data_IF_818682856159
#
_entry.id   IF_818682856159
#
_cell.length_a   1.000
_cell.length_b   1.000
_cell.length_c   1.000
_cell.angle_alpha   90.00
_cell.angle_beta   90.00
_cell.angle_gamma   90.00
#
_symmetry.space_group_name_H-M   'P 1'
#
loop_
_entity.id
_entity.type
_entity.pdbx_description
1 polymer ?
#
# COMPACT_ATOMS: atom_id res chain seq x y z
N UNK A 1 -11.43 1.21 -7.63
CA UNK A 1 -11.54 2.02 -6.71
C UNK A 1 -11.00 1.84 -5.65
N UNK A 2 -10.22 1.55 -5.05
CA UNK A 2 -10.27 1.20 -3.75
C UNK A 2 -10.24 2.71 -2.78
N UNK A 3 -11.51 2.43 -2.11
CA UNK A 3 -12.00 3.96 -1.66
C UNK A 3 -10.89 4.72 -1.01
N UNK A 4 -10.94 5.76 -1.34
CA UNK A 4 -10.41 6.86 -0.19
C UNK A 4 -10.70 7.02 1.34
N UNK A 5 -11.66 6.02 1.32
CA UNK A 5 -12.18 6.86 2.82
C UNK A 5 -11.76 6.71 4.34
N UNK A 6 -10.13 5.99 3.85
CA UNK A 6 -9.40 5.49 5.19
C UNK A 6 -8.21 6.90 6.02
N UNK A 7 -9.32 8.16 5.51
CA UNK A 7 -8.89 9.18 5.84
C UNK A 7 -9.43 10.01 7.09
N UNK A 8 -10.24 9.35 7.73
CA UNK A 8 -10.98 9.75 9.03
C UNK A 8 -10.40 9.72 10.02
N UNK A 9 -8.80 9.78 10.57
CA UNK A 9 -8.31 9.66 11.89
C UNK A 9 -8.18 10.84 12.39
N UNK A 10 -9.40 11.81 12.51
CA UNK A 10 -9.23 12.77 13.56
C UNK A 10 -9.84 12.10 14.86
N UNK A 11 -9.61 12.37 15.47
CA UNK A 11 -10.40 12.67 16.88
C UNK A 11 -11.19 12.64 16.72
N UNK A 12 -12.00 12.66 17.03
CA UNK A 12 -13.61 13.20 17.78
C UNK A 12 -13.58 13.93 19.22
N UNK A 13 -14.33 15.09 19.42
CA UNK A 13 -14.59 15.65 20.71
C UNK A 13 -15.09 14.26 21.99
N UNK A 14 -14.56 13.88 22.90
CA UNK A 14 -15.22 12.70 23.92
C UNK A 14 -16.19 13.83 24.89
N UNK A 15 -17.11 13.81 24.72
CA UNK A 15 -18.09 14.37 25.55
C UNK A 15 -18.53 13.29 26.59
N UNK A 16 -18.26 12.31 26.74
CA UNK A 16 -18.56 10.90 27.46
C UNK A 16 -20.05 10.23 26.68
N UNK A 17 -20.81 9.37 27.19
CA UNK A 17 -22.12 9.44 27.05
C UNK A 17 -22.64 9.11 28.63
N UNK A 18 -23.96 10.22 28.60
CA UNK A 18 -24.60 10.17 29.82
C UNK A 18 -26.17 9.66 29.20
N UNK A 19 -26.69 8.94 30.27
CA UNK A 19 -27.95 8.79 30.15
C UNK A 19 -28.87 9.42 30.61
N UNK A 20 -30.02 9.55 30.15
CA UNK A 20 -31.37 10.26 30.62
C UNK A 20 -31.63 11.11 32.05
N UNK A 21 -30.41 10.33 33.09
CA UNK A 21 -30.63 11.11 34.37
C UNK A 21 -29.04 11.52 34.32
N UNK A 22 -28.23 11.46 33.58
CA UNK A 22 -27.09 12.11 33.71
C UNK A 22 -25.72 11.28 34.16
N UNK A 23 -26.39 10.06 34.07
CA UNK A 23 -25.28 9.01 34.66
C UNK A 23 -24.58 8.85 33.72
N UNK A 24 -22.70 8.86 33.16
CA UNK A 24 -22.26 8.43 32.73
C UNK A 24 -22.64 6.38 32.27
N UNK A 25 -22.69 6.08 31.29
CA UNK A 25 -22.55 4.79 30.87
C UNK A 25 -22.03 4.73 29.24
N UNK A 26 -21.51 3.21 29.55
CA UNK A 26 -20.42 2.65 28.32
C UNK A 26 -21.40 3.10 27.10
N UNK A 27 -20.61 3.89 26.16
CA UNK A 27 -21.66 4.16 24.80
C UNK A 27 -19.89 3.21 24.10
N UNK A 28 -19.91 2.29 22.90
CA UNK A 28 -18.67 1.81 22.25
C UNK A 28 -18.27 2.45 20.71
N UNK A 29 -19.36 3.08 20.95
CA UNK A 29 -19.18 4.45 19.74
C UNK A 29 -18.27 5.90 20.08
N UNK A 30 -18.01 6.03 21.51
CA UNK A 30 -17.85 7.10 22.15
C UNK A 30 -16.79 7.00 23.44
N UNK A 31 -15.79 5.79 23.01
CA UNK A 31 -14.48 6.02 24.10
C UNK A 31 -14.65 4.57 25.53
N UNK A 32 -15.91 4.34 25.32
CA UNK A 32 -16.58 3.90 26.70
C UNK A 32 -16.47 4.67 28.29
N UNK A 33 -16.62 3.91 28.74
CA UNK A 33 -16.36 4.41 30.44
C UNK A 33 -15.51 5.79 31.37
N UNK A 34 -14.69 6.00 30.26
CA UNK A 34 -13.30 6.41 30.99
C UNK A 34 -12.23 7.26 29.99
N UNK A 35 -13.40 7.58 28.58
CA UNK A 35 -12.45 8.98 28.09
C UNK A 35 -11.19 8.15 27.26
N UNK A 36 -10.94 9.38 26.39
CA UNK A 36 -9.36 9.12 25.69
C UNK A 36 -8.33 8.38 26.89
N UNK A 37 -7.29 7.24 26.58
CA UNK A 37 -6.20 6.88 27.47
C UNK A 37 -5.24 6.88 26.76
N UNK A 38 -4.26 7.30 27.45
CA UNK A 38 -2.28 7.47 27.08
C UNK A 38 -1.86 6.42 27.78
N UNK A 39 -1.04 5.54 27.42
CA UNK A 39 -0.08 4.59 27.95
C UNK A 39 1.11 5.37 28.79
N UNK A 40 2.03 5.94 27.82
CA UNK A 40 3.23 6.94 27.72
C UNK A 40 3.08 8.03 27.20
N UNK A 41 3.25 8.94 27.90
CA UNK A 41 3.13 10.32 27.13
C UNK A 41 4.51 11.25 27.36
N UNK A 42 5.13 11.53 26.55
CA UNK A 42 6.30 12.51 26.75
C UNK A 42 5.37 13.86 25.93
N UNK A 43 5.46 15.03 27.16
CA UNK A 43 4.86 16.58 26.25
C UNK A 43 5.61 17.39 26.99
N UNK A 44 5.30 18.84 26.80
CA UNK A 44 6.28 20.16 26.82
C UNK A 44 5.64 20.59 28.38
N UNK A 45 6.92 21.03 28.96
CA UNK A 45 6.84 21.74 30.40
C UNK A 45 7.81 22.93 30.32
N UNK A 46 8.95 22.33 30.11
CA UNK A 46 9.75 23.99 29.83
C UNK A 46 10.42 23.68 27.94
N UNK A 47 10.83 24.24 27.64
CA UNK A 47 11.56 24.54 26.17
C UNK A 47 12.79 23.80 26.26
N UNK A 48 12.54 22.74 25.33
CA UNK A 48 13.87 21.78 25.39
C UNK A 48 13.96 21.79 23.61
N UNK A 49 15.40 21.97 23.32
CA UNK A 49 15.75 22.64 21.83
C UNK A 49 16.70 21.42 21.52
N UNK A 50 16.12 20.06 21.86
CA UNK A 50 17.33 18.53 21.73
C UNK A 50 18.97 18.82 22.54
N UNK A 51 19.48 20.02 22.80
CA UNK A 51 20.59 20.05 23.22
C UNK A 51 21.37 19.53 24.79
N UNK A 52 20.34 19.06 25.51
CA UNK A 52 19.97 19.24 26.92
C UNK A 52 20.73 17.40 27.55
N UNK A 53 19.75 16.33 26.03
CA UNK A 53 20.51 14.96 26.48
C UNK A 53 19.32 14.29 25.34
N UNK A 54 19.09 13.51 25.84
CA UNK A 54 17.79 12.41 25.22
C UNK A 54 16.89 11.58 26.05
N UNK A 55 15.51 12.49 26.00
CA UNK A 55 14.59 11.57 25.97
C UNK A 55 13.80 10.48 26.12
N UNK A 56 13.56 9.55 26.85
CA UNK A 56 13.76 8.08 26.40
C UNK A 56 12.19 7.90 26.94
N UNK A 57 11.24 7.60 26.31
CA UNK A 57 9.68 6.82 26.09
C UNK A 57 10.12 4.92 25.99
N UNK A 58 9.99 4.58 27.02
CA UNK A 58 10.09 3.26 26.79
C UNK A 58 9.24 1.80 27.39
N UNK A 59 8.71 1.19 26.52
CA UNK A 59 7.44 0.37 26.96
C UNK A 59 8.32 -1.29 26.76
N UNK A 60 8.39 -1.78 28.03
CA UNK A 60 9.00 -2.93 28.74
C UNK A 60 7.85 -4.06 28.76
N UNK A 61 6.84 -3.63 28.86
CA UNK A 61 5.72 -4.40 29.36
C UNK A 61 4.46 -4.64 28.78
N UNK A 62 3.08 -4.46 29.46
CA UNK A 62 1.81 -4.41 28.43
C UNK A 62 0.84 -3.04 28.38
N UNK A 63 0.77 -2.75 27.70
CA UNK A 63 0.01 -1.58 26.87
C UNK A 63 -1.33 -2.15 26.25
N UNK A 64 -2.22 -2.15 27.37
CA UNK A 64 -3.58 -2.92 26.68
C UNK A 64 -5.06 -1.55 26.87
N UNK A 65 -5.28 -1.22 25.38
CA UNK A 65 -6.47 -0.57 25.34
C UNK A 65 -7.50 -0.88 24.54
N UNK A 66 -8.25 -1.43 25.30
CA UNK A 66 -9.67 -2.25 24.49
C UNK A 66 -10.87 -1.25 24.26
N UNK A 67 -10.91 -0.47 24.21
CA UNK A 67 -11.59 0.80 24.63
C UNK A 67 -11.14 1.39 22.95
N UNK A 68 -12.23 2.93 22.83
CA UNK A 68 -11.71 3.47 21.24
C UNK A 68 -11.18 4.67 21.54
N UNK A 69 -10.45 5.36 20.76
CA UNK A 69 -9.85 6.46 20.65
C UNK A 69 -8.40 6.76 21.82
N UNK A 70 -7.70 5.62 22.15
CA UNK A 70 -6.56 5.16 22.91
C UNK A 70 -5.58 5.38 22.31
N UNK A 71 -4.15 6.06 22.80
CA UNK A 71 -2.94 6.34 22.55
C UNK A 71 -2.15 5.16 23.19
N UNK A 72 -1.42 4.14 22.64
CA UNK A 72 -0.28 3.20 23.26
C UNK A 72 0.79 4.30 24.33
N UNK A 73 1.60 4.97 23.14
CA UNK A 73 2.73 6.01 23.18
C UNK A 73 2.62 6.85 22.35
N UNK A 74 2.45 7.96 23.40
CA UNK A 74 2.78 9.62 22.58
C UNK A 74 3.94 10.81 22.92
N UNK A 75 4.39 11.45 21.31
CA UNK A 75 4.99 12.15 21.72
C UNK A 75 4.36 13.72 21.28
N UNK A 76 3.88 14.17 22.39
CA UNK A 76 3.15 15.59 22.03
C UNK A 76 3.93 16.70 23.25
N UNK A 77 5.26 17.20 22.63
CA UNK A 77 5.94 18.63 22.95
C UNK A 77 6.08 19.94 22.36
N UNK A 78 4.59 20.78 21.80
CA UNK A 78 4.32 21.47 21.09
C UNK A 78 5.32 22.97 21.33
N UNK A 79 5.67 24.01 20.70
CA UNK A 79 6.41 24.62 21.36
C UNK A 79 8.25 24.02 21.58
N UNK A 80 8.95 22.97 21.42
CA UNK A 80 9.94 22.40 21.80
C UNK A 80 10.31 21.21 20.43
N UNK A 81 11.76 21.14 20.31
CA UNK A 81 12.53 20.13 19.44
C UNK A 81 13.08 19.23 20.15
N UNK A 82 12.57 18.53 21.31
CA UNK A 82 13.49 17.31 21.80
C UNK A 82 14.16 16.48 21.25
N UNK A 83 15.01 15.88 21.59
CA UNK A 83 15.70 14.89 21.14
C UNK A 83 14.72 13.52 21.75
N UNK A 84 14.03 12.76 21.14
CA UNK A 84 13.66 11.57 21.45
C UNK A 84 13.73 10.30 21.12
N UNK A 85 13.90 9.26 22.34
CA UNK A 85 13.77 8.00 21.81
C UNK A 85 12.46 7.17 22.12
N UNK A 86 11.75 6.88 21.28
CA UNK A 86 10.43 6.05 21.64
C UNK A 86 10.47 4.82 21.22
N UNK A 87 10.84 3.71 22.18
CA UNK A 87 11.17 2.50 21.86
C UNK A 87 9.60 1.63 22.55
N UNK A 88 8.89 1.10 21.78
CA UNK A 88 7.72 -0.38 22.15
C UNK A 88 8.92 -1.88 22.44
N UNK A 89 9.60 -2.04 23.31
CA UNK A 89 11.15 -2.85 23.24
C UNK A 89 10.65 -4.29 22.67
N UNK A 90 12.19 -5.26 22.78
CA UNK A 90 11.45 -6.87 22.25
C UNK A 90 10.26 -7.16 23.21
N UNK A 91 9.88 -6.98 24.48
CA UNK A 91 9.71 -7.91 25.10
C UNK A 91 8.03 -6.83 25.55
N UNK A 92 7.97 -5.55 24.88
CA UNK A 92 7.22 -5.11 24.84
C UNK A 92 5.75 -5.00 24.14
N UNK A 93 4.54 -5.28 24.62
CA UNK A 93 3.49 -5.25 24.08
C UNK A 93 2.31 -4.05 23.78
N UNK A 94 1.78 -3.53 22.78
CA UNK A 94 0.90 -2.75 22.47
C UNK A 94 -0.56 -2.98 21.90
N UNK A 95 -1.48 -3.53 22.77
CA UNK A 95 -2.88 -3.62 21.98
C UNK A 95 -3.93 -2.27 22.40
N UNK A 96 -4.46 -2.33 20.72
CA UNK A 96 -5.47 -0.75 21.05
C UNK A 96 -6.68 -1.45 20.21
N UNK A 97 -7.84 -0.73 20.51
CA UNK A 97 -8.95 -1.05 19.55
C UNK A 97 -9.67 0.12 19.00
N UNK A 98 -10.78 0.07 18.77
CA UNK A 98 -11.21 1.40 17.97
C UNK A 98 -10.45 2.79 17.17
N UNK A 99 -10.92 3.64 17.26
CA UNK A 99 -10.04 4.91 16.58
C UNK A 99 -8.79 5.12 17.24
N UNK A 100 -8.16 4.56 17.62
CA UNK A 100 -6.75 4.31 18.42
C UNK A 100 -5.37 4.43 17.74
N UNK A 101 -4.54 4.72 18.25
CA UNK A 101 -2.92 4.88 17.85
C UNK A 101 -2.03 3.78 18.99
N UNK A 102 -1.03 2.87 17.93
CA UNK A 102 -0.44 2.09 19.32
C UNK A 102 1.16 3.01 19.37
N UNK A 103 1.63 3.61 18.14
CA UNK A 103 2.84 4.64 18.70
C UNK A 103 2.32 5.74 17.86
N UNK A 104 2.09 7.50 18.46
CA UNK A 104 1.75 8.02 17.78
C UNK A 104 2.68 9.69 18.08
N UNK A 105 3.46 9.88 16.63
CA UNK A 105 4.04 11.58 16.87
C UNK A 105 3.55 12.18 16.55
N UNK A 106 3.29 12.63 17.46
CA UNK A 106 2.15 14.38 16.89
C UNK A 106 2.73 15.46 17.50
N UNK A 107 4.03 15.79 17.90
CA UNK A 107 4.85 16.89 17.51
C UNK A 107 6.47 17.13 16.42
N UNK A 108 6.37 18.52 16.69
CA UNK A 108 7.90 18.55 16.28
C UNK A 108 8.98 17.95 17.07
N UNK A 109 10.10 17.44 16.39
CA UNK A 109 11.02 16.84 17.64
C UNK A 109 13.04 17.13 16.87
N UNK A 110 13.41 16.78 18.01
CA UNK A 110 15.41 16.84 16.63
C UNK A 110 15.30 15.98 16.30
N UNK A 111 15.97 16.02 15.10
CA UNK A 111 15.73 15.06 14.10
C UNK A 111 16.87 13.77 14.21
N UNK A 112 17.68 13.81 15.26
CA UNK A 112 17.90 13.02 15.78
C UNK A 112 16.92 11.64 16.53
N UNK A 113 16.00 12.01 16.71
CA UNK A 113 14.58 11.23 17.05
C UNK A 113 14.87 10.10 16.75
N UNK A 114 14.03 9.23 17.57
CA UNK A 114 13.70 7.63 16.91
C UNK A 114 12.62 7.84 17.72
N UNK A 115 11.37 6.47 16.44
CA UNK A 115 10.19 5.71 16.81
C UNK A 115 10.38 4.69 16.58
N UNK A 116 10.39 3.61 17.07
CA UNK A 116 10.62 2.15 17.02
C UNK A 116 9.67 0.79 17.91
N UNK A 117 9.22 0.30 16.87
CA UNK A 117 8.45 -1.11 17.36
C UNK A 117 9.44 -1.78 16.83
N UNK A 118 10.11 -2.36 18.01
CA UNK A 118 10.76 -3.61 18.30
C UNK A 118 10.42 -4.96 19.13
N UNK A 119 8.86 -4.87 19.91
CA UNK A 119 8.12 -5.58 20.21
C UNK A 119 6.88 -5.76 19.46
N UNK A 120 5.89 -5.84 20.09
CA UNK A 120 4.21 -6.61 18.98
C UNK A 120 3.40 -4.91 19.39
N UNK A 121 2.80 -4.74 18.17
CA UNK A 121 1.45 -3.78 18.40
C UNK A 121 0.54 -5.10 17.36
N UNK A 122 -0.89 -4.57 18.12
CA UNK A 122 -1.87 -5.06 17.69
C UNK A 122 -2.85 -4.39 18.06
N UNK A 123 -3.68 -3.99 16.55
CA UNK A 123 -5.10 -3.41 16.26
C UNK A 123 -5.90 -4.03 15.91
N UNK A 124 -7.11 -3.74 16.23
CA UNK A 124 -8.40 -3.89 16.49
C UNK A 124 -9.61 -3.20 16.10
N UNK A 125 -11.09 -3.27 16.21
CA UNK A 125 -11.82 -2.77 16.04
C UNK A 125 -11.64 -1.82 14.81
N UNK A 126 -12.08 -0.36 14.45
CA UNK A 126 -11.96 0.05 13.45
C UNK A 126 -11.24 1.68 13.57
N UNK A 127 -10.48 2.11 12.49
CA UNK A 127 -10.16 3.31 12.03
C UNK A 127 -8.73 3.34 12.75
N UNK A 128 -8.14 2.42 13.44
CA UNK A 128 -6.98 2.19 14.07
C UNK A 128 -5.73 2.54 13.54
N UNK A 129 -4.50 3.16 14.30
CA UNK A 129 -2.80 3.11 13.20
C UNK A 129 -2.02 2.38 14.56
N UNK A 130 -1.48 2.03 13.90
CA UNK A 130 -0.33 0.82 14.52
C UNK A 130 1.05 1.77 15.14
N UNK A 131 1.23 2.81 14.15
CA UNK A 131 2.40 3.95 14.10
C UNK A 131 1.97 4.53 13.67
N UNK A 132 1.99 5.67 13.80
CA UNK A 132 1.17 7.25 12.92
C UNK A 132 2.36 8.88 12.91
N UNK A 133 2.61 9.10 11.96
CA UNK A 133 2.98 10.30 12.47
C UNK A 133 2.34 11.09 11.37
N UNK A 134 1.63 12.10 11.32
CA UNK A 134 0.62 12.61 10.96
C UNK A 134 0.57 14.46 10.79
N UNK A 135 0.66 14.62 9.70
CA UNK A 135 0.55 16.53 9.88
C UNK A 135 -0.27 16.93 10.54
N UNK A 136 -0.36 18.44 11.21
CA UNK A 136 -1.53 19.05 11.51
C UNK A 136 -1.51 20.28 11.52
N UNK A 137 -2.77 20.67 11.16
CA UNK A 137 -2.96 21.96 10.04
C UNK A 137 -2.58 22.66 11.29
N UNK A 138 -2.32 24.16 11.06
CA UNK A 138 -1.58 25.52 11.89
C UNK A 138 0.12 25.20 12.48
N UNK A 139 0.34 23.77 12.36
CA UNK A 139 1.73 23.16 12.49
C UNK A 139 2.75 23.16 11.51
N UNK A 140 3.29 24.77 11.05
CA UNK A 140 3.69 24.75 10.13
C UNK A 140 5.70 25.68 10.69
N UNK A 141 6.68 25.50 9.57
CA UNK A 141 7.80 25.47 9.72
C UNK A 141 8.50 25.07 11.23
N UNK A 142 9.11 25.83 12.34
CA UNK A 142 9.66 24.90 13.38
C UNK A 142 9.20 24.09 13.82
N UNK A 143 7.33 24.42 14.03
CA UNK A 143 6.18 23.18 14.67
C UNK A 143 5.85 22.24 13.79
N UNK A 144 6.35 22.22 12.27
CA UNK A 144 5.53 21.28 11.70
C UNK A 144 6.20 19.77 12.05
N UNK A 145 5.72 18.76 11.83
CA UNK A 145 5.81 17.07 12.13
C UNK A 145 6.87 16.95 11.05
N UNK A 146 7.66 15.98 11.38
CA UNK A 146 9.07 15.39 10.78
C UNK A 146 8.68 14.00 11.20
N UNK A 147 9.28 13.10 10.21
CA UNK A 147 9.41 11.93 10.51
C UNK A 147 10.54 11.32 10.42
N UNK A 148 11.58 12.07 9.71
CA UNK A 148 12.65 12.01 9.09
C UNK A 148 13.30 10.76 8.54
N UNK A 149 14.16 11.06 7.81
CA UNK A 149 14.19 9.52 7.25
C UNK A 149 15.23 8.59 8.38
N UNK A 150 14.97 7.51 8.21
CA UNK A 150 15.19 6.49 8.78
C UNK A 150 15.26 5.95 10.51
N UNK A 151 14.17 7.15 11.26
CA UNK A 151 14.05 6.81 12.03
C UNK A 151 12.53 6.28 12.94
N UNK A 152 11.96 6.56 11.73
CA UNK A 152 10.08 5.42 12.10
C UNK A 152 10.75 4.38 11.80
N UNK A 153 10.32 3.39 12.59
CA UNK A 153 10.93 1.46 12.52
C UNK A 153 9.79 0.92 12.99
N UNK A 154 9.44 -0.37 11.86
CA UNK A 154 9.39 -1.61 13.20
C UNK A 154 9.87 -2.41 12.68
N UNK A 155 10.48 -2.79 13.67
CA UNK A 155 11.78 -4.54 13.88
C UNK A 155 10.91 -5.35 14.21
N UNK A 156 10.02 -4.98 15.09
CA UNK A 156 9.41 -6.11 15.28
C UNK A 156 8.12 -6.64 14.69
N UNK A 157 6.89 -6.82 15.34
CA UNK A 157 5.69 -6.96 14.82
C UNK A 157 4.54 -5.99 15.09
N UNK A 158 3.73 -5.90 13.81
CA UNK A 158 2.38 -5.24 14.09
C UNK A 158 1.04 -6.39 13.30
N UNK A 159 0.52 -6.28 13.96
CA UNK A 159 -1.01 -7.33 13.51
C UNK A 159 -2.49 -6.25 13.27
N UNK A 160 -2.44 -6.40 12.16
CA UNK A 160 -3.92 -5.11 12.05
C UNK A 160 -4.89 -5.91 11.95
N UNK A 161 -5.71 -5.96 12.80
CA UNK A 161 -7.47 -6.37 12.56
C UNK A 161 -8.52 -5.72 12.56
N UNK A 162 -9.28 -6.20 12.31
CA UNK A 162 -11.04 -5.63 12.27
C UNK A 162 -11.26 -4.62 11.24
N UNK A 163 -11.13 -3.17 10.74
CA UNK A 163 -11.37 -2.93 9.78
C UNK A 163 -10.91 -1.30 9.66
N UNK A 164 -11.03 -0.95 8.09
CA UNK A 164 -10.62 0.67 8.20
C UNK A 164 -9.13 1.14 9.15
N UNK A 165 -8.20 0.34 9.29
CA UNK A 165 -6.78 0.22 10.19
C UNK A 165 -5.55 0.06 9.05
N UNK A 166 -4.74 1.03 10.28
CA UNK A 166 -3.38 0.96 9.33
C UNK A 166 -2.13 0.27 10.14
N UNK A 167 -1.39 -0.46 9.26
CA UNK A 167 -0.33 -1.01 10.16
C UNK A 167 0.52 0.20 10.93
N UNK A 168 1.32 1.13 9.63
CA UNK A 168 2.15 2.13 9.64
C UNK A 168 1.43 3.25 8.52
N UNK A 169 1.29 4.63 9.48
CA UNK A 169 0.95 5.75 8.43
C UNK A 169 2.12 7.33 8.80
N UNK A 170 1.96 7.24 7.92
CA UNK A 170 2.95 8.54 7.11
C UNK A 170 2.20 9.80 6.58
N UNK A 171 1.82 10.62 6.90
CA UNK A 171 1.37 11.63 5.95
C UNK A 171 2.07 13.12 6.62
N UNK A 172 3.05 13.31 5.98
CA UNK A 172 3.73 14.61 5.29
C UNK A 172 3.82 15.63 4.64
N UNK A 173 4.45 16.72 4.06
CA UNK A 173 5.08 17.56 3.13
C UNK A 173 6.57 17.70 3.24
N UNK A 174 7.34 16.55 3.32
CA UNK A 174 8.68 16.25 3.49
C UNK A 174 9.13 15.16 3.10
N UNK A 175 10.55 15.15 2.57
CA UNK A 175 11.35 14.04 2.32
C UNK A 175 11.33 12.75 3.44
N UNK A 176 10.42 12.86 4.28
CA UNK A 176 10.58 12.04 5.44
C UNK A 176 10.38 10.05 5.10
N UNK A 177 10.34 9.65 6.03
CA UNK A 177 10.07 7.72 5.58
C UNK A 177 9.67 7.38 6.99
N UNK A 178 8.76 6.36 6.67
CA UNK A 178 8.42 5.10 7.87
C UNK A 178 9.03 3.48 6.73
N UNK A 179 9.62 2.86 7.60
CA UNK A 179 10.43 1.54 7.25
C UNK A 179 9.67 0.56 8.31
N UNK A 180 9.43 -0.71 7.63
CA UNK A 180 9.41 -2.16 8.05
C UNK A 180 10.30 -2.86 7.53
N UNK A 181 10.93 -3.01 8.69
CA UNK A 181 12.02 -4.17 8.38
C UNK A 181 11.85 -5.51 9.22
N UNK A 182 10.39 -5.36 9.85
CA UNK A 182 9.95 -6.78 10.73
C UNK A 182 8.96 -7.71 9.88
N UNK A 183 7.66 -7.49 10.95
CA UNK A 183 6.34 -7.86 10.37
C UNK A 183 4.95 -7.14 10.38
N UNK A 184 4.29 -7.15 9.18
CA UNK A 184 3.24 -6.67 8.97
C UNK A 184 2.06 -7.64 8.76
N UNK A 185 1.15 -7.58 9.56
CA UNK A 185 0.28 -9.19 8.97
C UNK A 185 -1.06 -8.25 9.19
N UNK A 186 -1.65 -8.26 8.00
CA UNK A 186 -3.12 -7.24 7.67
C UNK A 186 -3.83 -8.73 7.98
N UNK A 187 -4.85 -8.26 8.83
CA UNK A 187 -6.57 -9.82 8.24
C UNK A 187 -7.38 -8.42 8.41
N UNK A 188 -8.55 -8.86 8.65
CA UNK A 188 -10.05 -8.57 8.84
C UNK A 188 -10.24 -7.80 6.97
N UNK A 189 -10.70 -6.34 7.21
CA UNK A 189 -11.41 -5.52 5.77
C UNK A 189 -10.88 -4.64 5.73
N UNK A 190 -10.63 -4.22 4.51
CA UNK A 190 -10.29 -2.38 4.02
C UNK A 190 -9.17 -2.41 5.10
N UNK A 191 -7.89 -2.89 5.49
CA UNK A 191 -6.93 -2.75 6.52
C UNK A 191 -6.05 -2.70 5.76
N UNK A 192 -4.94 -1.89 5.85
CA UNK A 192 -3.70 -1.28 4.93
C UNK A 192 -2.41 -1.62 5.80
N UNK A 193 -1.42 -2.26 5.47
CA UNK A 193 -0.34 -2.55 5.80
C UNK A 193 0.36 -1.22 6.78
N UNK A 194 1.18 -0.86 4.84
CA UNK A 194 1.81 0.67 5.45
C UNK A 194 1.02 1.86 4.42
N UNK A 195 0.90 3.12 4.68
CA UNK A 195 0.55 3.93 4.07
C UNK A 195 1.49 5.67 4.14
N UNK A 196 1.37 5.96 3.25
CA UNK A 196 1.93 7.12 3.01
C UNK A 196 1.02 8.30 1.81
N UNK A 197 0.82 9.04 2.58
CA UNK A 197 0.00 10.22 2.36
C UNK A 197 1.35 11.73 1.49
N UNK A 198 0.81 12.31 0.72
CA UNK A 198 1.33 13.74 0.78
C UNK A 198 0.50 14.53 1.49
N UNK A 199 1.18 15.38 2.28
CA UNK A 199 0.62 15.90 3.05
C UNK A 199 0.72 17.41 2.77
N UNK A 200 -0.27 18.27 3.22
CA UNK A 200 -0.38 20.06 3.09
C UNK A 200 0.25 20.57 3.44
N UNK A 201 0.81 20.62 5.15
CA UNK A 201 1.54 21.45 5.55
C UNK A 201 2.98 21.51 5.45
N UNK A 202 3.53 22.51 4.90
CA UNK A 202 4.86 23.07 4.20
C UNK A 202 5.38 22.81 5.56
N UNK A 203 6.98 22.55 5.62
CA UNK A 203 8.18 22.24 6.26
C UNK A 203 9.27 22.82 5.86
N UNK A 204 10.01 23.07 6.73
CA UNK A 204 11.21 22.93 6.82
C UNK A 204 12.23 21.97 5.39
N UNK A 205 11.99 20.94 5.31
CA UNK A 205 12.39 20.23 4.10
C UNK A 205 11.15 20.27 2.79
N UNK A 206 11.79 20.15 1.94
CA UNK A 206 11.26 20.41 0.58
C UNK A 206 11.46 18.34 0.55
N UNK A 207 10.20 18.11 -0.20
CA UNK A 207 10.13 16.62 -0.86
C UNK A 207 8.68 15.60 -0.42
N UNK A 208 9.35 14.35 -0.67
CA UNK A 208 8.10 13.45 -1.39
C UNK A 208 8.16 12.49 -0.08
N UNK A 209 7.15 11.94 0.63
CA UNK A 209 7.46 11.45 2.05
C UNK A 209 6.89 9.83 0.88
N UNK A 210 7.75 8.38 1.96
CA UNK A 210 7.67 7.62 1.43
C UNK A 210 7.21 6.18 2.87
N UNK A 211 7.06 5.36 2.18
CA UNK A 211 6.95 3.83 2.81
C UNK A 211 7.60 2.98 2.46
N UNK A 212 8.60 2.33 2.67
CA UNK A 212 9.53 1.47 2.62
C UNK A 212 9.93 -0.04 3.40
N UNK A 213 8.90 -1.11 2.80
CA UNK A 213 9.17 -2.09 3.45
C UNK A 213 10.55 -2.94 2.63
N UNK A 214 11.38 -3.54 3.85
CA UNK A 214 12.24 -4.53 3.35
C UNK A 214 11.71 -5.59 4.53
N UNK A 215 11.21 -5.90 5.48
CA UNK A 215 10.62 -7.23 5.87
C UNK A 215 9.37 -7.46 5.32
N UNK A 216 8.46 -8.47 6.37
CA UNK A 216 7.30 -9.02 5.37
C UNK A 216 5.95 -8.03 5.81
N UNK A 217 4.74 -8.22 4.57
CA UNK A 217 3.63 -8.01 4.62
C UNK A 217 3.11 -9.04 4.45
N UNK A 218 1.99 -9.69 5.14
CA UNK A 218 1.10 -10.74 4.96
C UNK A 218 -0.29 -10.07 4.91
N UNK A 219 -1.00 -10.64 3.97
CA UNK A 219 -2.11 -9.89 4.04
C UNK A 219 -3.26 -11.05 3.56
N UNK A 220 -4.50 -10.59 4.74
CA UNK A 220 -5.35 -12.01 4.64
C UNK A 220 -6.73 -11.49 4.26
N UNK A 221 -7.78 -12.01 4.18
CA UNK A 221 -9.25 -11.42 4.24
C UNK A 221 -9.68 -10.40 3.45
N UNK A 222 -10.33 -9.23 3.81
CA UNK A 222 -11.53 -8.59 2.31
C UNK A 222 -10.57 -7.46 2.12
N UNK A 223 -10.21 -7.04 0.88
CA UNK A 223 -10.30 -5.60 0.33
C UNK A 223 -9.75 -5.19 1.13
N UNK A 224 -8.00 -6.24 1.43
CA UNK A 224 -7.31 -5.67 2.42
C UNK A 224 -5.85 -5.50 1.42
N UNK A 225 -4.99 -4.49 1.97
CA UNK A 225 -4.04 -3.48 0.83
C UNK A 225 -2.55 -3.71 2.01
N UNK A 226 -1.43 -4.13 1.08
CA UNK A 226 -0.33 -4.57 1.89
C UNK A 226 0.26 -2.88 1.53
N UNK A 227 1.09 -2.30 0.82
CA UNK A 227 1.08 -0.89 0.74
C UNK A 227 0.61 0.07 -0.13
N UNK A 228 0.23 1.45 0.29
CA UNK A 228 -0.67 2.21 -0.48
C UNK A 228 0.46 3.96 -0.30
N UNK A 229 0.14 4.40 -1.93
CA UNK A 229 1.07 5.87 -1.67
C UNK A 229 -0.33 6.75 -2.79
N UNK A 230 -0.33 7.68 -1.36
CA UNK A 230 -1.67 8.76 -2.17
C UNK A 230 -1.02 10.14 -1.93
N UNK A 231 -1.39 10.92 -3.05
CA UNK A 231 -0.64 12.17 -3.44
C UNK A 231 0.81 12.22 -4.26
N UNK A 232 1.45 13.03 -4.53
CA UNK A 232 2.96 13.32 -4.21
C UNK A 232 4.20 12.25 -3.48
N UNK A 233 4.07 10.76 -3.49
CA UNK A 233 4.35 10.25 -2.24
C UNK A 233 5.13 8.99 -2.97
N UNK A 234 5.52 8.00 -2.03
CA UNK A 234 6.51 6.47 -2.61
C UNK A 234 6.33 5.36 -2.13
N UNK A 235 5.61 4.63 -2.06
CA UNK A 235 5.19 2.91 -1.35
C UNK A 235 6.65 1.72 -2.13
N UNK A 236 7.71 1.51 -1.68
CA UNK A 236 8.63 0.98 -1.91
C UNK A 236 8.38 -0.49 -0.98
N UNK A 237 8.58 -1.76 -2.33
CA UNK A 237 8.97 -3.21 -1.84
C UNK A 237 10.03 -3.46 -2.01
N UNK A 238 11.10 -3.26 -1.30
CA UNK A 238 12.83 -3.26 -1.59
C UNK A 238 13.25 -4.59 -2.05
N UNK A 239 14.12 -4.86 -2.21
CA UNK A 239 15.23 -6.15 -3.30
C UNK A 239 15.04 -6.76 -1.57
N UNK A 240 16.11 -8.32 -1.98
CA UNK A 240 16.54 -9.48 -1.05
C UNK A 240 15.86 -9.70 0.10
N UNK A 241 14.82 -8.95 1.20
CA UNK A 241 14.04 -9.06 1.89
C UNK A 241 12.47 -8.52 2.20
N UNK A 242 12.48 -7.36 1.02
CA UNK A 242 10.90 -7.38 0.96
C UNK A 242 9.83 -8.42 0.25
N UNK A 243 8.93 -8.54 1.02
CA UNK A 243 8.37 -9.10 0.86
C UNK A 243 6.70 -9.36 1.22
N UNK A 244 5.95 -8.71 0.06
CA UNK A 244 4.52 -8.83 0.62
C UNK A 244 3.54 -10.18 0.15
N UNK A 245 3.04 -11.06 0.82
CA UNK A 245 2.48 -12.08 0.64
C UNK A 245 0.78 -11.89 0.80
N UNK A 246 0.29 -12.10 -0.15
CA UNK A 246 -1.24 -12.03 -0.11
C UNK A 246 -2.25 -13.85 -0.18
N UNK A 247 -2.63 -13.93 1.00
CA UNK A 247 -3.24 -15.44 0.85
C UNK A 247 -4.45 -15.27 1.40
N UNK A 248 -5.07 -16.11 0.60
CA UNK A 248 -6.52 -16.18 1.05
C UNK A 248 -7.45 -14.85 0.33
N UNK A 249 -6.80 -14.29 0.00
CA UNK A 249 -7.29 -12.82 -0.02
C UNK A 249 -8.53 -12.51 -1.18
N UNK A 250 -9.46 -11.66 -0.93
CA UNK A 250 -10.90 -11.35 -1.68
C UNK A 250 -11.04 -10.33 -2.08
N UNK A 251 -12.16 -9.42 -2.86
CA UNK A 251 -12.84 -7.98 -2.92
C UNK A 251 -11.96 -7.06 -3.80
N UNK A 252 -11.45 -6.69 -4.37
CA UNK A 252 -10.18 -6.09 -4.35
C UNK A 252 -9.02 -6.04 -3.84
N UNK A 253 -8.39 -6.68 -3.13
CA UNK A 253 -7.31 -6.52 -2.34
C UNK A 253 -6.08 -6.46 -3.59
N UNK A 254 -5.12 -5.98 -2.56
CA UNK A 254 -3.81 -5.17 -3.44
C UNK A 254 -2.49 -5.96 -2.56
N UNK A 255 -1.57 -6.36 -3.29
CA UNK A 255 -0.09 -5.91 -2.72
C UNK A 255 0.17 -4.74 -2.43
N UNK A 256 0.38 -4.15 -3.45
CA UNK A 256 1.16 -2.58 -3.70
C UNK A 256 -0.48 -1.64 -3.93
N UNK A 257 -0.50 -0.39 -3.70
CA UNK A 257 -1.93 0.67 -4.82
C UNK A 257 -1.16 1.93 -4.64
N UNK A 258 -1.48 2.56 -5.89
CA UNK A 258 -1.05 3.54 -6.13
C UNK A 258 -1.89 4.67 -6.41
N UNK A 259 -2.87 5.93 -5.90
CA UNK A 259 -3.65 6.24 -6.21
C UNK A 259 -3.49 8.26 -5.85
N UNK A 260 -4.08 9.02 -6.20
CA UNK A 260 -4.05 10.59 -6.22
C UNK A 260 -2.99 11.15 -6.69
N UNK A 261 -2.41 10.94 -7.85
CA UNK A 261 -0.76 10.45 -8.39
C UNK A 261 0.88 10.27 -7.49
N UNK A 262 0.03 9.15 -6.55
CA UNK A 262 0.86 8.18 -5.81
C UNK A 262 1.95 7.29 -6.81
N UNK A 263 3.13 6.97 -6.20
CA UNK A 263 3.96 5.95 -6.68
C UNK A 263 4.20 5.03 -5.96
N UNK A 264 4.54 4.05 -6.67
CA UNK A 264 4.67 2.04 -6.01
C UNK A 264 5.57 1.67 -6.99
N UNK A 265 6.23 1.15 -5.68
CA UNK A 265 7.44 0.17 -6.63
C UNK A 265 8.09 -0.63 -6.18
N UNK A 266 8.50 -1.77 -6.73
CA UNK A 266 8.48 -3.75 -6.58
C UNK A 266 9.69 -4.40 -7.13
N UNK A 267 10.43 -3.99 -6.09
CA UNK A 267 12.30 -4.46 -6.75
C UNK A 267 12.30 -5.90 -5.67
N UNK A 268 11.29 -6.38 -4.58
CA UNK A 268 11.34 -7.20 -4.01
C UNK A 268 10.29 -8.45 -4.50
N UNK A 269 9.42 -9.11 -3.44
CA UNK A 269 8.41 -10.00 -3.85
C UNK A 269 7.19 -10.23 -3.97
N UNK A 270 6.36 -10.24 -4.72
CA UNK A 270 4.69 -10.28 -4.01
C UNK A 270 4.45 -11.02 -4.69
N UNK A 271 3.93 -12.36 -3.95
CA UNK A 271 3.46 -13.51 -3.96
C UNK A 271 1.83 -14.09 -3.35
N UNK A 272 1.13 -14.82 -3.86
CA UNK A 272 -0.01 -14.94 -3.35
C UNK A 272 -0.67 -16.46 -3.88
N UNK A 273 -1.76 -17.04 -3.36
CA UNK A 273 -2.37 -18.48 -3.83
C UNK A 273 -4.09 -18.12 -3.06
N UNK A 274 -4.65 -18.80 -3.82
CA UNK A 274 -6.32 -19.22 -3.33
C UNK A 274 -7.07 -17.84 -3.44
N UNK A 275 -6.36 -16.54 -4.40
CA UNK A 275 -6.69 -15.25 -4.25
C UNK A 275 -8.24 -15.25 -4.77
N UNK A 276 -8.92 -14.25 -4.68
CA UNK A 276 -10.35 -13.71 -5.44
C UNK A 276 -10.05 -12.15 -5.63
N UNK A 277 -10.59 -11.82 -6.89
CA UNK A 277 -10.48 -10.18 -7.22
C UNK A 277 -9.67 -9.64 -6.39
N UNK A 278 -8.00 -9.85 -6.67
CA UNK A 278 -7.01 -9.76 -5.96
C UNK A 278 -5.74 -8.87 -7.33
N UNK A 279 -4.75 -7.94 -7.08
CA UNK A 279 -3.86 -7.44 -7.86
C UNK A 279 -2.52 -7.64 -6.97
N UNK A 280 -1.36 -7.69 -7.24
CA UNK A 280 -0.15 -7.43 -7.36
C UNK A 280 0.26 -6.19 -6.83
N UNK A 281 -0.03 -5.42 -8.04
CA UNK A 281 -0.09 -4.02 -7.96
C UNK A 281 -0.73 -3.36 -8.48
N UNK A 282 -1.54 -2.78 -8.31
CA UNK A 282 -2.67 -1.50 -9.10
C UNK A 282 -1.96 0.11 -9.02
N UNK A 283 -2.37 0.46 -9.90
CA UNK A 283 -2.00 1.69 -10.31
C UNK A 283 -3.29 2.28 -11.05
N UNK A 284 -3.84 3.36 -10.26
CA UNK A 284 -4.72 4.40 -10.98
C UNK A 284 -4.17 5.47 -11.28
N UNK A 285 -5.26 6.34 -12.40
CA UNK A 285 -5.06 6.82 -13.52
C UNK A 285 -4.33 8.61 -12.67
N UNK A 286 -3.34 8.66 -13.25
CA UNK A 286 -2.39 9.91 -12.34
C UNK A 286 -1.61 9.40 -11.85
N UNK A 287 -1.60 8.26 -11.67
CA UNK A 287 -0.43 7.50 -10.91
C UNK A 287 0.26 6.72 -11.71
N UNK A 288 1.44 6.41 -10.81
CA UNK A 288 3.12 5.57 -11.20
C UNK A 288 3.39 4.23 -10.87
N UNK A 289 3.43 3.44 -11.29
CA UNK A 289 4.12 1.72 -10.92
C UNK A 289 5.34 1.42 -11.29
N UNK A 290 6.08 1.07 -10.72
CA UNK A 290 7.25 0.60 -11.37
C UNK A 290 7.70 -0.43 -10.91
N UNK A 291 8.25 -1.68 -11.57
CA UNK A 291 8.61 -3.10 -11.09
C UNK A 291 9.53 -3.96 -11.63
N UNK A 292 11.02 -4.48 -11.07
CA UNK A 292 12.12 -4.43 -11.33
C UNK A 292 12.22 -5.82 -10.69
N UNK A 293 11.09 -6.39 -9.36
CA UNK A 293 11.14 -7.70 -8.56
C UNK A 293 10.32 -8.69 -9.30
N UNK A 294 9.88 -9.47 -8.64
CA UNK A 294 8.79 -10.90 -9.04
C UNK A 294 7.13 -10.72 -8.67
N UNK A 295 5.92 -10.94 -9.24
CA UNK A 295 5.03 -11.23 -8.65
C UNK A 295 4.68 -12.23 -9.44
N UNK A 296 4.14 -12.96 -8.49
CA UNK A 296 3.60 -14.55 -8.43
C UNK A 296 1.93 -14.73 -8.23
N UNK A 297 1.27 -14.58 -8.77
CA UNK A 297 -0.49 -14.83 -8.10
C UNK A 297 -1.31 -16.01 -8.55
N UNK A 298 -1.90 -16.71 -7.50
CA UNK A 298 -3.05 -17.38 -8.34
C UNK A 298 -4.34 -17.68 -7.96
N UNK A 299 -5.10 -17.89 -8.66
CA UNK A 299 -6.80 -17.92 -8.33
C UNK A 299 -7.33 -17.16 -9.22
N UNK A 300 -9.02 -16.51 -8.49
CA UNK A 300 -9.77 -16.15 -9.94
C UNK A 300 -10.01 -14.72 -9.62
N UNK A 301 -9.82 -13.99 -11.10
CA UNK A 301 -10.09 -12.52 -11.19
C UNK A 301 -8.90 -11.80 -10.70
N UNK A 302 -7.55 -12.38 -10.97
CA UNK A 302 -6.38 -11.93 -10.68
C UNK A 302 -6.05 -10.96 -11.29
N UNK A 303 -5.04 -9.92 -10.95
CA UNK A 303 -4.40 -9.12 -11.90
C UNK A 303 -2.86 -9.49 -11.10
N UNK A 304 -1.58 -9.18 -12.01
CA UNK A 304 -0.34 -9.12 -11.77
C UNK A 304 0.23 -7.66 -11.47
N UNK A 305 -0.29 -6.78 -13.01
CA UNK A 305 0.01 -6.00 -12.40
C UNK A 305 -1.77 -4.97 -12.90
N UNK A 306 -2.80 -4.16 -12.38
CA UNK A 306 -3.62 -3.49 -13.05
C UNK A 306 -3.05 -2.01 -13.21
N UNK A 307 -3.26 -1.66 -14.40
CA UNK A 307 -2.31 -0.17 -14.86
C UNK A 307 -3.76 0.50 -15.45
N UNK A 308 -4.10 1.83 -15.18
CA UNK A 308 -4.89 2.52 -14.60
C UNK A 308 -4.04 3.95 -15.61
N UNK A 309 -2.98 3.88 -15.21
CA UNK A 309 -2.32 5.37 -14.72
C UNK A 309 -0.56 4.66 -15.69
N UNK A 310 0.28 5.37 -15.27
CA UNK A 310 1.52 4.89 -15.97
C UNK A 310 2.54 3.68 -15.27
N UNK A 311 2.27 2.82 -15.97
CA UNK A 311 3.33 1.39 -15.47
C UNK A 311 4.90 1.31 -16.30
N UNK A 312 5.76 0.80 -15.72
CA UNK A 312 6.58 0.58 -16.37
C UNK A 312 7.41 -0.55 -15.50
N UNK A 313 7.60 -1.84 -16.32
CA UNK A 313 8.71 -3.06 -15.98
C UNK A 313 9.67 -3.20 -16.79
N UNK A 314 11.08 -2.99 -15.62
CA UNK A 314 11.98 -2.92 -15.73
C UNK A 314 12.99 -4.32 -15.72
N UNK A 315 12.16 -5.12 -15.21
CA UNK A 315 13.13 -6.32 -14.75
C UNK A 315 11.79 -7.11 -14.14
N UNK A 316 12.62 -8.17 -14.07
CA UNK A 316 11.54 -9.04 -12.80
C UNK A 316 10.49 -10.44 -13.75
N UNK A 317 9.92 -10.91 -13.34
CA UNK A 317 8.69 -11.81 -13.52
C UNK A 317 7.69 -11.50 -13.20
N UNK A 318 6.95 -11.46 -13.65
CA UNK A 318 5.35 -11.16 -13.69
C UNK A 318 4.47 -12.72 -14.11
N UNK A 319 4.14 -13.60 -13.00
CA UNK A 319 3.39 -14.88 -13.20
C UNK A 319 1.99 -15.18 -12.54
N UNK A 320 0.93 -15.35 -13.30
CA UNK A 320 -0.04 -15.76 -12.93
C UNK A 320 -0.80 -17.14 -13.70
N UNK A 321 -1.60 -17.73 -12.46
CA UNK A 321 -1.80 -18.92 -12.77
C UNK A 321 -3.65 -19.09 -12.25
N UNK A 322 -4.51 -19.01 -12.87
CA UNK A 322 -5.76 -19.62 -12.85
C UNK A 322 -6.61 -18.38 -13.37
N UNK A 323 -7.72 -17.13 -13.40
CA UNK A 323 -8.83 -16.81 -14.49
C UNK A 323 -8.10 -14.96 -13.86
N UNK A 324 -7.94 -14.51 -14.89
CA UNK A 324 -7.87 -12.69 -14.60
C UNK A 324 -6.31 -12.55 -15.81
N UNK A 325 -5.36 -11.74 -15.20
CA UNK A 325 -3.80 -11.07 -16.27
C UNK A 325 -3.00 -10.62 -15.65
N UNK A 326 -1.67 -11.38 -15.86
CA UNK A 326 -0.33 -11.24 -16.38
C UNK A 326 -0.49 -9.55 -15.77
N UNK A 327 -0.25 -8.95 -17.05
CA UNK A 327 -0.53 -7.27 -17.16
C UNK A 327 -2.20 -6.64 -17.41
N UNK A 328 -2.36 -6.50 -16.76
CA UNK A 328 -4.25 -5.68 -17.21
C UNK A 328 -4.07 -3.97 -17.03
N UNK A 329 -4.09 -3.46 -18.83
CA UNK A 329 -3.84 -2.23 -19.05
C UNK A 329 -5.35 -1.61 -19.37
N UNK A 330 -5.62 -0.42 -18.68
CA UNK A 330 -7.19 0.23 -18.96
C UNK A 330 -7.15 1.30 -18.80
N UNK A 331 -8.14 2.03 -20.03
CA UNK A 331 -7.98 3.30 -20.28
C UNK A 331 -7.67 3.84 -21.32
N UNK A 332 -6.96 5.32 -21.50
CA UNK A 332 -6.25 5.86 -22.30
C UNK A 332 -4.30 5.64 -21.80
N UNK A 333 -4.02 4.92 -21.94
CA UNK A 333 -3.07 4.65 -20.57
C UNK A 333 -2.00 3.34 -21.13
N UNK A 334 -0.23 4.43 -20.88
CA UNK A 334 0.95 3.82 -21.14
C UNK A 334 1.21 2.69 -19.82
N UNK A 335 1.76 1.41 -20.86
CA UNK A 335 2.14 -0.11 -19.91
C UNK A 335 3.81 0.28 -20.74
N UNK A 336 4.86 0.15 -20.25
CA UNK A 336 6.16 -0.26 -20.61
C UNK A 336 6.42 -1.60 -20.20
N UNK A 337 6.27 -2.68 -20.82
CA UNK A 337 7.28 -3.53 -20.59
C UNK A 337 9.02 -3.57 -20.78
N UNK A 338 9.79 -2.68 -20.33
CA UNK A 338 10.75 -2.93 -21.08
C UNK A 338 11.85 -4.18 -21.21
N UNK A 339 11.83 -4.97 -19.85
CA UNK A 339 12.23 -6.28 -20.03
C UNK A 339 11.80 -7.19 -18.99
N UNK A 340 12.54 -8.33 -18.81
CA UNK A 340 11.86 -9.63 -17.80
C UNK A 340 10.73 -10.21 -18.33
N UNK A 341 9.91 -11.07 -17.52
CA UNK A 341 9.47 -12.39 -18.22
C UNK A 341 7.76 -12.06 -17.55
N UNK A 342 7.11 -12.08 -18.57
CA UNK A 342 5.66 -12.31 -18.48
C UNK A 342 5.22 -13.91 -18.48
N UNK A 343 4.25 -14.38 -17.47
CA UNK A 343 4.13 -15.65 -17.81
C UNK A 343 2.42 -15.93 -17.66
N UNK A 344 1.33 -16.80 -18.15
CA UNK A 344 0.52 -17.13 -18.32
C UNK A 344 -0.19 -18.44 -17.93
N UNK A 345 -1.29 -18.88 -17.63
CA UNK A 345 -1.22 -20.18 -16.92
C UNK A 345 -2.88 -20.66 -16.72
N UNK A 346 -3.15 -21.67 -17.14
CA UNK A 346 -4.77 -22.07 -16.73
C UNK A 346 -5.86 -21.06 -16.30
N UNK A 347 -6.11 -20.11 -17.79
CA UNK A 347 -6.86 -19.69 -17.57
C UNK A 347 -6.82 -18.09 -17.38
N UNK A 348 -5.09 -17.45 -17.65
CA UNK A 348 -4.78 -16.32 -17.62
C UNK A 348 -4.67 -15.70 -18.56
N UNK A 349 -4.80 -14.55 -19.28
CA UNK A 349 -4.13 -13.45 -20.15
C UNK A 349 -2.61 -12.94 -19.94
N UNK A 350 -1.62 -13.15 -20.91
CA UNK A 350 -0.41 -12.74 -20.18
C UNK A 350 -0.54 -10.85 -20.46
N UNK A 351 -1.02 -10.69 -21.43
CA UNK A 351 -1.17 -9.31 -21.68
C UNK A 351 -2.83 -8.52 -22.00
N UNK A 352 -3.39 -8.06 -21.22
CA UNK A 352 -4.88 -7.71 -21.72
C UNK A 352 -4.82 -5.79 -21.85
N UNK A 353 -4.89 -5.89 -23.41
CA UNK A 353 -5.09 -4.25 -23.48
C UNK A 353 -6.54 -4.12 -23.64
N UNK A 354 -7.24 -3.01 -22.66
CA UNK A 354 -8.82 -2.68 -22.76
C UNK A 354 -9.05 -1.34 -22.98
N UNK A 355 -10.49 -1.01 -23.60
CA UNK A 355 -10.65 0.34 -24.32
C UNK A 355 -9.06 1.19 -25.48
N UNK A 356 -8.74 1.67 -25.43
CA UNK A 356 -7.96 2.76 -26.02
C UNK A 356 -6.18 2.51 -25.19
N UNK A 357 -6.07 1.37 -24.62
CA UNK A 357 -4.75 1.22 -24.10
C UNK A 357 -3.65 0.83 -24.66
N UNK A 358 -2.52 1.23 -24.31
CA UNK A 358 -0.88 1.15 -25.33
C UNK A 358 -0.48 0.09 -24.31
N UNK A 359 0.17 -1.03 -24.57
CA UNK A 359 1.08 -1.84 -24.12
C UNK A 359 2.28 -1.90 -25.14
N UNK A 360 3.74 -1.45 -24.69
CA UNK A 360 4.69 -1.32 -25.19
C UNK A 360 5.83 -2.12 -24.98
N UNK A 361 6.21 -2.32 -25.59
CA UNK A 361 6.83 -4.65 -25.57
C UNK A 361 8.55 -4.14 -25.84
N UNK A 362 9.45 -3.58 -24.84
CA UNK A 362 10.64 -3.76 -25.27
C UNK A 362 11.33 -2.08 -25.21
N UNK A 363 12.82 -1.64 -25.44
CA UNK A 363 13.43 -0.97 -25.82
C UNK A 363 14.34 -0.64 -26.79
N UNK A 364 14.79 0.67 -27.28
CA UNK A 364 16.03 -0.01 -28.36
C UNK A 364 17.20 -0.88 -28.00
N UNK A 365 17.25 -1.60 -27.10
CA UNK A 365 18.38 -2.38 -26.16
C UNK A 365 17.59 -3.62 -25.62
N UNK A 366 16.69 -3.85 -25.28
CA UNK A 366 15.95 -4.92 -24.52
C UNK A 366 14.51 -5.31 -24.84
N UNK A 367 14.46 -6.30 -24.51
CA UNK A 367 12.77 -6.52 -24.65
C UNK A 367 12.33 -7.75 -23.51
N UNK A 368 11.29 -7.80 -23.45
CA UNK A 368 10.42 -8.90 -22.25
C UNK A 368 10.22 -10.06 -22.75
N UNK A 369 10.53 -11.35 -22.57
CA UNK A 369 10.28 -12.62 -22.72
C UNK A 369 8.63 -13.02 -22.45
N UNK A 370 7.59 -13.27 -23.36
CA UNK A 370 6.82 -13.71 -22.90
C UNK A 370 6.38 -15.50 -22.62
N UNK A 371 5.66 -15.96 -22.11
CA UNK A 371 5.52 -17.44 -21.81
C UNK A 371 3.95 -17.52 -21.51
N UNK A 372 3.37 -18.51 -22.24
CA UNK A 372 2.11 -18.84 -22.44
C UNK A 372 2.06 -20.37 -21.55
N UNK A 373 1.43 -20.94 -20.95
CA UNK A 373 1.70 -22.29 -20.52
C UNK A 373 -0.06 -22.92 -20.68
N UNK A 374 0.14 -24.45 -20.51
CA UNK A 374 -1.41 -24.80 -20.51
C UNK A 374 -2.57 -23.94 -19.97
N UNK A 375 -3.49 -23.58 -20.55
CA UNK A 375 -4.56 -23.02 -20.38
C UNK A 375 -4.21 -21.61 -20.46
N UNK A 376 -3.34 -21.21 -20.54
CA UNK A 376 -3.12 -19.88 -20.67
C UNK A 376 -3.45 -18.97 -21.91
N UNK A 377 -3.65 -17.70 -22.31
CA UNK A 377 -3.86 -16.83 -23.78
C UNK A 377 -2.36 -15.62 -23.61
N UNK A 378 -1.71 -15.95 -24.36
CA UNK A 378 -0.73 -14.40 -24.69
C UNK A 378 -1.38 -13.09 -24.52
N UNK A 379 -1.85 -13.25 -25.75
CA UNK A 379 -2.56 -11.92 -26.22
C UNK A 379 -3.91 -11.37 -25.76
N UNK A 380 -4.47 -10.97 -25.19
CA UNK A 380 -6.17 -10.22 -25.22
C UNK A 380 -6.24 -8.96 -25.98
N UNK A 381 -6.96 -8.51 -26.90
CA UNK A 381 -7.52 -7.33 -27.19
C UNK A 381 -8.80 -7.00 -27.04
N UNK A 382 -9.74 -6.16 -26.23
CA UNK A 382 -10.59 -5.96 -26.25
C UNK A 382 -11.58 -4.61 -26.93
N UNK A 383 -11.59 -4.49 -28.35
CA UNK A 383 -11.99 -3.38 -28.55
C UNK A 383 -13.29 -2.31 -28.12
N UNK A 384 -13.09 -1.16 -28.51
CA UNK A 384 -14.37 -0.64 -27.59
C UNK A 384 -15.54 0.06 -28.45
N UNK A 385 -15.00 -0.15 -30.33
CA UNK A 385 -15.66 0.63 -30.86
C UNK A 385 -16.18 -0.53 -31.94
N UNK A 386 -17.46 -0.16 -32.00
CA UNK A 386 -18.32 -0.40 -33.47
C UNK A 386 -17.74 -0.31 -34.47
N UNK A 387 -17.52 -1.53 -35.66
CA UNK A 387 -16.66 -1.13 -37.10
C UNK A 387 -15.48 -0.21 -36.92
N UNK A 388 -14.11 -0.43 -36.59
CA UNK A 388 -13.29 -0.25 -37.77
C UNK A 388 -11.85 1.16 -37.24
N UNK A 389 -11.99 1.15 -35.72
CA UNK A 389 -10.40 1.60 -35.08
C UNK A 389 -10.35 1.30 -33.86
N UNK A 390 -8.99 0.42 -34.06
CA UNK A 390 -7.98 0.13 -32.75
C UNK A 390 -7.81 1.45 -32.22
N UNK A 391 -8.16 0.72 -31.06
CA UNK A 391 -7.55 1.79 -30.09
C UNK A 391 -6.75 1.40 -29.31
N UNK A 392 -6.60 0.03 -28.86
CA UNK A 392 -5.30 -0.79 -27.91
C UNK A 392 -5.00 -1.38 -29.03
N UNK A 393 -3.24 -1.18 -28.78
CA UNK A 393 -2.77 -1.94 -29.32
C UNK A 393 -1.46 -2.62 -28.26
N UNK A 394 -0.65 -3.25 -29.48
CA UNK A 394 0.77 -4.00 -28.61
C UNK A 394 1.75 -3.37 -29.41
N UNK A 395 3.10 -2.64 -29.17
CA UNK A 395 3.29 -1.99 -29.67
C UNK A 395 5.30 -2.30 -29.37
N UNK A 396 5.50 -3.13 -30.08
CA UNK A 396 6.93 -3.79 -30.34
C UNK A 396 8.21 -2.96 -31.07
N UNK A 397 8.86 -2.23 -29.70
CA UNK A 397 9.81 -1.70 -30.27
C UNK A 397 11.36 -2.16 -29.92
N UNK A 398 11.41 -3.75 -30.14
CA UNK A 398 12.33 -4.38 -30.30
C UNK A 398 12.21 -5.90 -30.96
N UNK A 399 12.62 -6.81 -31.16
CA UNK A 399 12.41 -8.17 -31.63
C UNK A 399 11.68 -8.68 -29.87
N UNK A 400 10.64 -9.28 -29.92
CA UNK A 400 9.96 -9.69 -28.98
C UNK A 400 10.11 -10.76 -29.23
N UNK A 401 10.45 -12.48 -28.09
CA UNK A 401 9.87 -13.57 -28.40
C UNK A 401 9.59 -14.47 -27.34
N UNK A 402 8.18 -14.65 -27.66
CA UNK A 402 7.22 -15.97 -27.33
C UNK A 402 7.64 -17.14 -27.06
N UNK A 403 6.96 -17.63 -26.61
CA UNK A 403 7.15 -19.41 -25.68
C UNK A 403 5.36 -19.69 -25.72
N UNK A 404 4.90 -20.55 -26.38
CA UNK A 404 3.72 -20.97 -26.32
C UNK A 404 3.93 -22.89 -25.56
N UNK A 405 3.99 -23.15 -25.23
CA UNK A 405 3.79 -24.36 -24.18
C UNK A 405 2.41 -25.27 -24.77
N UNK A 406 2.46 -26.62 -24.27
CA UNK A 406 1.70 -27.22 -25.19
C UNK A 406 0.49 -26.95 -23.83
N UNK A 407 -0.70 -26.43 -24.96
CA UNK A 407 -2.25 -26.20 -24.31
C UNK A 407 -2.49 -24.84 -24.17
N UNK A 408 -1.49 -23.81 -24.40
CA UNK A 408 -1.66 -22.59 -24.42
C UNK A 408 -1.78 -22.12 -26.00
N UNK A 409 -2.80 -20.85 -25.98
CA UNK A 409 -2.56 -20.13 -26.81
C UNK A 409 -1.86 -18.84 -26.93
N UNK A 410 -1.56 -18.34 -27.85
CA UNK A 410 -0.64 -17.11 -28.26
C UNK A 410 -2.12 -15.62 -28.59
N UNK A 411 -2.95 -16.67 -29.48
CA UNK A 411 -4.20 -14.91 -29.36
C UNK A 411 -5.49 -15.97 -29.79
N UNK A 412 -6.35 -14.75 -29.32
CA UNK A 412 -7.74 -15.55 -29.39
C UNK A 412 -8.85 -14.65 -30.09
N UNK A 413 -9.63 -14.66 -30.88
CA UNK A 413 -10.44 -14.08 -31.50
C UNK A 413 -12.08 -13.89 -31.37
N UNK A 414 -12.23 -13.15 -30.36
CA UNK A 414 -13.63 -13.21 -29.92
C UNK A 414 -15.07 -13.34 -31.06
N UNK A 415 -15.92 -13.54 -31.50
CA UNK A 415 -17.27 -13.58 -32.06
C UNK A 415 -16.83 -13.47 -33.29
N UNK A 416 -16.07 -14.13 -34.39
CA UNK A 416 -15.81 -14.12 -35.23
C UNK A 416 -16.27 -15.17 -36.15
N UNK A 417 -17.29 -15.07 -37.10
CA UNK A 417 -17.80 -15.99 -37.91
C UNK A 417 -18.29 -15.81 -39.15
N UNK A 418 -17.75 -15.02 -39.52
CA UNK A 418 -17.85 -14.88 -40.68
C UNK A 418 -16.15 -14.51 -41.63
N UNK A 419 -16.33 -14.50 -42.43
CA UNK A 419 -14.49 -13.95 -43.16
C UNK A 419 -14.17 -12.43 -43.23
N UNK A 420 -15.62 -11.78 -43.61
CA UNK A 420 -15.55 -10.51 -43.13
C UNK A 420 -15.43 -10.43 -41.76
N UNK A 421 -15.78 -10.81 -40.77
CA UNK A 421 -15.56 -10.43 -39.05
C UNK A 421 -14.11 -11.01 -39.09
N UNK A 422 -13.42 -11.72 -39.79
CA UNK A 422 -12.25 -12.25 -39.69
C UNK A 422 -11.40 -11.37 -40.53
N UNK A 423 -11.11 -10.93 -41.13
CA UNK A 423 -11.22 -9.86 -41.92
C UNK A 423 -10.46 -8.33 -41.13
N UNK A 424 -11.58 -7.50 -40.53
CA UNK A 424 -12.02 -7.11 -40.03
C UNK A 424 -10.90 -7.33 -38.63
N UNK A 425 -10.94 -8.88 -38.07
CA UNK A 425 -9.88 -8.89 -36.92
C UNK A 425 -8.85 -9.12 -36.37
N UNK A 426 -8.64 -9.54 -38.31
CA UNK A 426 -6.83 -9.25 -38.76
C UNK A 426 -6.70 -8.00 -39.05
N UNK A 427 -7.42 -7.08 -39.35
CA UNK A 427 -7.22 -5.75 -39.87
C UNK A 427 -6.62 -5.19 -38.55
N UNK A 428 -7.46 -5.50 -37.64
CA UNK A 428 -7.41 -5.22 -36.22
C UNK A 428 -6.18 -5.71 -35.61
N UNK A 429 -5.42 -6.50 -35.98
CA UNK A 429 -4.15 -7.30 -35.31
C UNK A 429 -2.69 -6.61 -35.56
#
# INVERSE_FOLDING_TARGET
>A
SFGNGIGGFARGADTGHFDANGIARSNYDNGGYMGYKIGLLLTHEDVDNGSTGMNKLTNTGKINFSGSNSIGMQVDAEGSTPNVQVLNSGTGSISISGRSYGMKWDSRVHGDSTLENAGSITTGGGYSAGIAVIEQQGKTGTDSIRAYQGKVKNTGGITVNGSNSIGMYLKVNAQDNITNTGTINVNGTANIGMRVDKGSVATDAVGDPSAINTGTITVTGKANIGMVSNGASKAQNLATTGKITLTGTTGNSAGMYATGGGSVENTGTITGSGLTDTTGMSVDAGSTGTSSGDITLSGSGIAGVYNAGTFTMTGGNVTTNGTGASIYAKGTVNTNINAGTITSSGGSVGLFADNASTINLGTATTAPKLVTNSGGLMFYNNPTSSAGAQVNKFNLLHDVSGTVNSGGLAFYLKNVNTAAQLKTALDNM
#
